data_IF_458893357951
#
_entry.id   IF_458893357951
#
_cell.length_a   1.000
_cell.length_b   1.000
_cell.length_c   1.000
_cell.angle_alpha   90.00
_cell.angle_beta   90.00
_cell.angle_gamma   90.00
#
_symmetry.space_group_name_H-M   'P 1'
#
loop_
_entity.id
_entity.type
_entity.pdbx_description
1 polymer ?
#
# COMPACT_ATOMS: atom_id res chain seq x y z
N UNK A 1 38.55 -7.72 17.77
CA UNK A 1 37.70 -8.65 16.72
C UNK A 1 36.47 -7.68 16.05
N UNK A 2 36.63 -7.78 15.24
CA UNK A 2 35.26 -7.01 14.56
C UNK A 2 33.97 -7.01 14.85
N UNK A 3 33.34 -6.04 14.99
CA UNK A 3 32.22 -6.06 15.06
C UNK A 3 30.91 -6.58 13.96
N UNK A 4 30.37 -8.08 14.23
CA UNK A 4 29.13 -8.39 13.30
C UNK A 4 28.21 -7.04 13.03
N UNK A 5 28.36 -7.12 11.56
CA UNK A 5 27.08 -6.62 10.97
C UNK A 5 26.12 -7.19 10.15
N UNK A 6 24.39 -6.25 9.86
CA UNK A 6 23.99 -6.99 9.20
C UNK A 6 23.77 -6.91 7.90
N UNK A 7 23.77 -8.02 7.81
CA UNK A 7 24.14 -8.56 6.05
C UNK A 7 22.71 -9.70 5.66
N UNK A 8 22.48 -9.52 4.17
CA UNK A 8 21.95 -10.54 3.42
C UNK A 8 22.45 -11.09 1.97
N UNK A 9 21.66 -12.17 1.85
CA UNK A 9 22.42 -12.66 0.23
C UNK A 9 21.08 -12.56 -0.54
N UNK A 10 20.73 -11.92 -1.55
CA UNK A 10 19.49 -11.73 -2.35
C UNK A 10 19.39 -12.90 -3.27
N UNK A 11 17.79 -13.24 -3.54
CA UNK A 11 17.51 -14.25 -4.58
C UNK A 11 18.56 -14.08 -5.61
N UNK A 12 18.93 -13.04 -6.34
CA UNK A 12 19.71 -13.09 -7.41
C UNK A 12 21.51 -12.74 -7.24
N UNK A 13 21.69 -13.36 -5.52
CA UNK A 13 23.39 -13.45 -5.30
C UNK A 13 23.78 -12.15 -5.01
N UNK A 14 22.85 -11.10 -5.14
CA UNK A 14 23.78 -10.01 -4.61
C UNK A 14 23.88 -10.31 -2.90
N UNK A 15 25.32 -9.82 -2.35
CA UNK A 15 25.57 -9.69 -0.78
C UNK A 15 24.96 -8.19 0.16
N UNK A 16 24.25 -7.82 0.72
CA UNK A 16 23.64 -6.61 0.85
C UNK A 16 24.41 -6.47 2.47
N UNK A 17 24.95 -5.52 2.58
CA UNK A 17 25.27 -4.89 4.20
C UNK A 17 24.55 -4.17 4.63
N UNK A 18 24.63 -3.70 6.19
CA UNK A 18 24.23 -2.68 6.70
C UNK A 18 25.36 -1.78 7.18
N UNK A 19 26.00 -1.49 6.02
CA UNK A 19 27.01 -0.10 6.23
C UNK A 19 26.71 1.22 6.61
N UNK A 20 27.50 1.41 7.91
CA UNK A 20 27.47 3.14 8.24
C UNK A 20 29.14 3.43 8.18
N UNK A 21 28.90 4.51 6.93
CA UNK A 21 29.98 5.51 7.09
C UNK A 21 29.91 6.80 6.91
N UNK A 22 30.95 7.61 7.82
CA UNK A 22 30.90 9.09 7.86
C UNK A 22 31.09 9.94 6.66
N UNK A 23 30.34 10.45 6.09
CA UNK A 23 30.95 11.64 4.86
C UNK A 23 32.49 12.11 4.84
N UNK A 24 32.82 11.87 3.64
CA UNK A 24 33.96 11.87 3.32
C UNK A 24 34.98 10.68 3.99
N UNK A 25 34.31 9.63 4.70
CA UNK A 25 35.43 8.71 5.44
C UNK A 25 35.33 7.46 4.60
N UNK A 26 36.05 6.39 4.89
CA UNK A 26 36.19 4.78 4.56
C UNK A 26 36.24 3.95 5.33
N UNK A 27 35.35 2.49 5.01
CA UNK A 27 34.93 1.74 5.97
C UNK A 27 35.39 0.43 5.53
N UNK A 28 36.10 -0.48 6.40
CA UNK A 28 36.29 -2.25 5.78
C UNK A 28 35.55 -2.98 6.16
N UNK A 29 35.29 -3.56 5.19
CA UNK A 29 34.46 -5.14 5.85
C UNK A 29 34.67 -5.86 5.49
N UNK A 30 35.06 -7.04 6.17
CA UNK A 30 35.74 -8.50 6.42
C UNK A 30 34.34 -9.55 5.90
N UNK A 31 34.11 -10.44 4.54
CA UNK A 31 33.73 -11.20 4.75
C UNK A 31 34.14 -12.68 5.06
N UNK A 32 33.17 -13.32 5.94
CA UNK A 32 33.38 -14.89 6.21
C UNK A 32 32.58 -15.43 6.04
N UNK A 33 32.59 -16.72 5.42
CA UNK A 33 31.85 -18.02 5.75
C UNK A 33 32.09 -18.64 7.46
N UNK A 34 30.54 -18.28 7.75
CA UNK A 34 30.88 -18.99 9.45
C UNK A 34 28.83 -19.36 9.36
N UNK A 35 28.60 -19.59 10.66
CA UNK A 35 27.44 -20.02 11.46
C UNK A 35 26.53 -18.23 11.33
N UNK A 36 25.17 -18.24 11.11
CA UNK A 36 24.41 -16.67 10.59
C UNK A 36 24.50 -16.55 12.22
N UNK A 37 24.29 -15.32 12.65
CA UNK A 37 23.95 -14.57 14.10
C UNK A 37 22.85 -14.14 13.71
N UNK A 38 22.20 -14.15 14.88
CA UNK A 38 20.88 -13.65 15.19
C UNK A 38 20.73 -12.21 14.36
N UNK A 39 20.07 -11.85 13.52
CA UNK A 39 20.01 -10.42 13.23
C UNK A 39 18.87 -9.93 13.76
N UNK A 40 18.81 -8.48 13.92
CA UNK A 40 17.55 -7.96 13.73
C UNK A 40 17.04 -7.36 12.29
N UNK A 41 15.57 -8.10 12.12
CA UNK A 41 14.96 -7.68 10.77
C UNK A 41 14.38 -6.57 10.79
N UNK A 42 14.73 -5.43 9.66
CA UNK A 42 13.95 -4.33 9.06
C UNK A 42 13.47 -4.69 8.03
N UNK A 43 13.38 -5.48 7.41
CA UNK A 43 12.30 -6.25 6.10
C UNK A 43 12.07 -6.80 5.94
N UNK A 44 10.69 -6.89 5.88
CA UNK A 44 9.85 -8.06 5.91
C UNK A 44 8.52 -8.13 5.51
N UNK A 45 8.09 -9.13 4.98
CA UNK A 45 6.52 -8.91 4.37
C UNK A 45 5.82 -10.63 4.03
N UNK A 46 4.41 -10.64 4.05
CA UNK A 46 3.63 -12.14 4.03
C UNK A 46 2.61 -11.59 2.86
N UNK A 47 2.16 -12.88 2.45
CA UNK A 47 0.55 -12.82 2.50
C UNK A 47 -0.19 -12.85 3.43
N UNK A 48 -1.22 -11.83 4.17
CA UNK A 48 -2.00 -11.73 5.06
C UNK A 48 -3.32 -12.22 4.70
N UNK A 49 -3.79 -13.81 4.45
CA UNK A 49 -5.00 -14.06 4.56
C UNK A 49 -6.07 -13.58 5.01
N UNK A 50 -5.59 -13.24 6.38
CA UNK A 50 -7.13 -12.41 7.17
C UNK A 50 -7.26 -11.09 6.59
N UNK A 51 -6.84 -10.37 5.67
CA UNK A 51 -7.22 -9.56 5.12
C UNK A 51 -7.08 -9.72 3.43
N UNK A 52 -7.49 -10.84 3.34
CA UNK A 52 -8.68 -10.61 2.00
C UNK A 52 -7.23 -11.26 0.76
N UNK A 53 -6.25 -11.87 1.17
CA UNK A 53 -5.06 -12.11 0.48
C UNK A 53 -4.72 -10.57 -0.14
N UNK A 54 -4.11 -9.79 1.08
CA UNK A 54 -3.24 -8.78 0.93
C UNK A 54 -1.95 -8.98 0.53
N UNK A 55 -1.14 -8.34 -0.17
CA UNK A 55 0.34 -8.97 0.43
C UNK A 55 1.12 -7.43 0.74
N UNK A 56 1.55 -7.39 1.76
CA UNK A 56 2.23 -6.56 2.35
C UNK A 56 3.21 -6.83 2.91
N UNK A 57 3.99 -5.35 2.50
CA UNK A 57 5.48 -5.76 3.53
C UNK A 57 6.33 -4.31 4.50
N UNK A 58 7.28 -4.54 4.88
CA UNK A 58 7.53 -2.83 5.50
C UNK A 58 8.89 -3.31 5.69
N UNK A 59 9.55 -1.63 6.03
CA UNK A 59 11.38 -1.78 6.51
C UNK A 59 11.06 -0.73 7.69
N UNK A 60 12.27 -0.35 7.76
CA UNK A 60 12.07 0.46 9.43
C UNK A 60 11.77 1.65 9.04
N UNK A 61 10.87 2.03 8.27
CA UNK A 61 10.46 3.86 7.63
C UNK A 61 8.80 3.83 7.35
N UNK A 62 8.78 2.83 6.77
CA UNK A 62 7.04 2.73 5.91
C UNK A 62 6.81 1.07 5.58
N UNK A 63 5.59 1.06 5.35
CA UNK A 63 4.84 -0.40 4.52
C UNK A 63 4.32 0.04 3.61
N UNK A 64 4.21 -0.47 2.33
CA UNK A 64 3.30 -1.24 1.34
C UNK A 64 2.59 -2.36 1.25
N UNK A 65 1.21 -1.97 0.76
CA UNK A 65 0.33 -3.41 0.26
C UNK A 65 0.18 -3.35 -1.08
N UNK A 66 -0.02 -4.78 -1.63
CA UNK A 66 -1.10 -4.61 -2.14
C UNK A 66 -1.97 -5.70 -2.54
N UNK A 67 -3.28 -5.40 -3.62
CA UNK A 67 -4.40 -6.27 -2.56
C UNK A 67 -4.76 -7.12 -3.68
N UNK A 68 -5.75 -8.22 -2.77
CA UNK A 68 -5.47 -9.55 -3.37
C UNK A 68 -6.61 -9.97 -4.06
N UNK A 69 -7.28 -11.40 -4.83
CA UNK A 69 -8.10 -11.73 -5.08
C UNK A 69 -9.49 -12.00 -4.40
N UNK A 70 -8.53 -12.00 -3.07
CA UNK A 70 -10.06 -12.47 -2.29
C UNK A 70 -10.45 -11.34 -1.64
N UNK A 71 -9.82 -10.05 -2.07
CA UNK A 71 -10.43 -8.00 -1.54
C UNK A 71 -11.25 -8.36 -3.12
N UNK A 72 -10.87 -8.24 -3.47
CA UNK A 72 -11.67 -8.26 -5.36
C UNK A 72 -12.90 -8.77 -5.57
N UNK A 73 -13.00 -10.17 -5.08
CA UNK A 73 -14.29 -10.61 -4.89
C UNK A 73 -15.34 -10.14 -3.93
N UNK A 74 -15.17 -9.34 -3.33
CA UNK A 74 -16.44 -8.74 -2.39
C UNK A 74 -16.68 -7.93 -3.14
N UNK A 75 -15.93 -7.37 -4.49
CA UNK A 75 -16.79 -6.44 -4.92
C UNK A 75 -15.80 -4.53 -4.90
N UNK A 76 -14.72 -4.89 -4.31
CA UNK A 76 -13.72 -3.56 -4.07
C UNK A 76 -12.94 -3.86 -5.12
N UNK A 77 -12.97 -2.25 -5.30
CA UNK A 77 -11.80 -1.72 -6.35
C UNK A 77 -10.65 -0.88 -5.86
N UNK A 78 -9.79 -1.60 -5.18
CA UNK A 78 -8.55 -1.21 -4.93
C UNK A 78 -7.65 -1.97 -6.06
N UNK A 79 -6.82 -1.03 -6.71
CA UNK A 79 -5.74 -1.58 -8.17
C UNK A 79 -4.38 -1.39 -7.48
N UNK A 80 -4.48 -0.37 -6.85
CA UNK A 80 -2.88 0.36 -6.51
C UNK A 80 -2.09 -0.16 -5.96
N UNK A 81 -1.09 0.22 -5.29
CA UNK A 81 0.03 0.31 -4.34
C UNK A 81 -0.53 1.07 -2.89
N UNK A 82 -0.82 0.70 -1.82
CA UNK A 82 -0.89 1.52 -0.94
C UNK A 82 0.48 1.84 0.08
N UNK A 83 0.58 2.18 1.28
CA UNK A 83 1.46 2.89 1.55
C UNK A 83 0.88 3.41 3.34
N UNK A 84 1.79 2.90 3.90
CA UNK A 84 1.48 3.03 5.62
C UNK A 84 2.82 3.92 5.89
N UNK A 85 2.77 4.81 6.59
CA UNK A 85 3.41 5.29 7.61
C UNK A 85 4.11 5.45 8.91
N UNK A 86 5.14 4.72 8.96
CA UNK A 86 5.62 4.78 10.64
C UNK A 86 6.38 5.48 11.12
N UNK A 87 6.82 5.24 12.62
CA UNK A 87 7.23 6.15 13.35
C UNK A 87 7.86 5.26 14.09
N UNK A 88 8.38 4.32 13.98
CA UNK A 88 9.36 2.96 14.64
C UNK A 88 9.79 2.30 13.65
N UNK A 89 11.20 2.02 14.30
CA UNK A 89 11.66 1.11 12.83
C UNK A 89 11.59 -0.49 13.25
N UNK A 90 10.48 -0.63 14.31
CA UNK A 90 10.06 -2.09 14.75
C UNK A 90 8.87 -2.46 13.48
N UNK A 91 9.03 -3.78 13.17
CA UNK A 91 7.43 -4.48 12.05
C UNK A 91 6.52 -4.60 13.00
N UNK A 92 5.63 -3.76 12.59
CA UNK A 92 4.04 -3.72 12.93
C UNK A 92 2.92 -3.65 12.02
N UNK A 93 2.99 -4.60 10.84
CA UNK A 93 1.91 -4.62 9.91
C UNK A 93 1.04 -5.60 10.31
N UNK A 94 1.80 -6.98 10.94
CA UNK A 94 1.21 -7.99 11.37
C UNK A 94 0.10 -7.40 12.41
N UNK A 95 0.91 -7.09 13.52
CA UNK A 95 0.03 -6.63 14.94
C UNK A 95 -1.02 -5.79 14.69
N UNK A 96 -1.02 -4.82 13.64
CA UNK A 96 -1.85 -3.48 13.29
C UNK A 96 -2.86 -4.67 12.90
N UNK A 97 -3.05 -5.59 11.84
CA UNK A 97 -3.68 -6.31 11.10
C UNK A 97 -4.30 -7.12 12.02
N UNK A 98 -3.62 -8.16 12.80
CA UNK A 98 -4.89 -8.89 14.13
C UNK A 98 -5.31 -8.07 14.80
N UNK A 99 -5.05 -6.87 15.39
CA UNK A 99 -5.30 -5.74 16.05
C UNK A 99 -7.06 -4.97 16.14
N UNK A 100 -6.59 -5.00 14.33
CA UNK A 100 -7.44 -3.90 13.35
C UNK A 100 -9.09 -5.41 13.39
N UNK A 101 -8.43 -6.41 12.89
CA UNK A 101 -9.12 -7.84 12.38
C UNK A 101 -10.23 -7.91 13.78
N UNK A 102 -9.48 -8.36 15.14
CA UNK A 102 -10.12 -8.60 15.99
C UNK A 102 -11.53 -7.54 16.85
N UNK A 103 -10.40 -6.20 16.18
CA UNK A 103 -11.69 -5.03 16.46
C UNK A 103 -12.96 -5.38 15.59
N UNK A 104 -12.46 -5.02 14.35
CA UNK A 104 -13.68 -5.61 13.34
C UNK A 104 -14.86 -7.07 13.97
N UNK A 105 -14.25 -8.00 14.33
CA UNK A 105 -15.27 -8.83 15.03
C UNK A 105 -15.88 -8.59 16.10
N UNK A 106 -15.56 -8.15 17.27
CA UNK A 106 -15.93 -7.57 18.19
C UNK A 106 -16.81 -6.15 17.84
N UNK A 107 -16.82 -5.38 16.71
CA UNK A 107 -17.51 -4.62 16.53
C UNK A 107 -19.26 -4.79 15.83
N UNK A 108 -18.87 -6.38 14.79
CA UNK A 108 -19.90 -6.94 14.01
C UNK A 108 -20.79 -7.66 15.00
N UNK A 109 -20.15 -8.08 16.41
CA UNK A 109 -21.32 -8.51 17.51
C UNK A 109 -21.49 -7.67 18.00
N UNK A 110 -21.34 -6.54 18.43
CA UNK A 110 -22.11 -5.08 19.25
C UNK A 110 -22.78 -5.04 17.94
N UNK A 111 -23.01 -4.53 16.93
CA UNK A 111 -23.46 -3.84 15.86
C UNK A 111 -24.78 -5.36 15.28
N UNK A 112 -24.37 -6.29 15.26
CA UNK A 112 -25.67 -7.36 15.65
C UNK A 112 -26.31 -7.06 16.22
N UNK A 113 -26.13 -6.85 17.42
CA UNK A 113 -27.01 -6.29 19.03
C UNK A 113 -27.67 -5.52 19.18
N UNK A 114 -27.11 -4.08 18.42
CA UNK A 114 -27.86 -2.86 17.69
C UNK A 114 -28.42 -3.20 17.10
N UNK A 115 -28.87 -4.24 16.29
CA UNK A 115 -30.00 -4.17 15.13
C UNK A 115 -30.94 -4.50 15.45
N UNK A 116 -30.84 -5.70 16.51
CA UNK A 116 -31.76 -6.22 17.10
C UNK A 116 -32.97 -5.89 17.87
N UNK A 117 -31.94 -4.73 18.83
CA UNK A 117 -32.62 -4.13 19.69
C UNK A 117 -33.08 -2.80 18.93
N UNK A 118 -32.75 -2.48 17.87
CA UNK A 118 -33.21 -1.29 16.84
C UNK A 118 -34.59 -1.63 16.86
N UNK A 119 -35.16 -3.65 16.18
CA UNK A 119 -36.36 -3.84 15.56
C UNK A 119 -37.33 -4.14 17.35
N UNK A 120 -36.35 -4.61 18.04
CA UNK A 120 -37.52 -4.61 19.43
C UNK A 120 -37.93 -3.35 19.42
N UNK A 121 -37.08 -2.28 19.76
CA UNK A 121 -37.53 -0.39 19.81
C UNK A 121 -38.55 -0.28 18.96
N UNK A 122 -38.71 -0.64 17.52
CA UNK A 122 -39.59 -0.17 16.59
C UNK A 122 -40.95 -0.76 16.65
N UNK A 123 -40.87 -2.11 17.17
CA UNK A 123 -42.04 -3.19 17.56
C UNK A 123 -42.57 -2.30 18.79
N UNK A 124 -41.81 -1.66 20.08
CA UNK A 124 -42.37 -1.36 21.75
C UNK A 124 -43.33 -0.13 21.25
N UNK A 125 -44.62 -0.52 22.60
CA UNK A 125 -45.52 0.44 22.00
C UNK A 125 -45.34 0.99 23.25
N UNK A 126 -44.70 0.59 24.51
CA UNK A 126 -44.45 1.37 25.44
C UNK A 126 -43.63 2.59 25.36
N UNK A 127 -43.54 3.65 25.92
CA UNK A 127 -42.94 5.22 25.56
C UNK A 127 -41.39 4.56 26.69
N UNK A 128 -41.66 4.18 27.87
CA UNK A 128 -40.93 4.35 28.63
C UNK A 128 -40.23 3.05 28.63
N UNK A 129 -40.17 1.94 27.91
CA UNK A 129 -39.41 0.35 27.44
C UNK A 129 -38.84 0.92 26.18
N UNK A 130 -39.58 1.46 25.11
CA UNK A 130 -38.70 2.09 24.04
C UNK A 130 -37.42 2.99 24.37
N UNK A 131 -37.93 4.26 25.30
CA UNK A 131 -36.61 4.90 25.79
C UNK A 131 -35.62 4.17 26.18
N UNK A 132 -35.63 3.37 27.62
CA UNK A 132 -34.63 2.05 28.04
C UNK A 132 -34.07 1.57 27.01
N UNK A 133 -34.75 1.26 25.66
CA UNK A 133 -33.81 0.27 24.51
C UNK A 133 -33.13 1.08 23.90
N UNK A 134 -33.47 2.51 23.72
CA UNK A 134 -32.82 3.73 22.82
C UNK A 134 -31.82 3.97 23.82
N UNK A 135 -31.81 3.96 24.80
CA UNK A 135 -30.22 4.14 25.72
C UNK A 135 -28.95 2.84 25.47
N UNK A 136 -29.84 2.04 25.78
CA UNK A 136 -28.67 0.70 25.13
C UNK A 136 -28.57 0.77 23.97
N UNK A 137 -28.87 1.21 23.09
CA UNK A 137 -28.38 1.44 21.70
C UNK A 137 -27.68 2.12 21.74
N UNK A 138 -27.88 3.51 21.75
CA UNK A 138 -26.86 4.17 22.06
C UNK A 138 -25.21 4.12 23.21
N UNK A 139 -25.59 2.93 23.81
CA UNK A 139 -24.25 3.16 24.59
C UNK A 139 -23.66 1.84 24.04
N UNK A 140 -23.99 1.16 23.39
CA UNK A 140 -23.50 -0.30 22.20
C UNK A 140 -22.59 0.60 21.13
N UNK A 141 -23.91 1.39 20.31
CA UNK A 141 -22.74 2.38 19.62
C UNK A 141 -21.89 3.01 19.83
N UNK A 142 -21.89 3.72 21.47
CA UNK A 142 -20.37 4.18 21.84
C UNK A 142 -19.30 3.36 21.84
N UNK A 143 -19.85 2.48 22.62
CA UNK A 143 -18.64 1.15 22.28
C UNK A 143 -18.05 0.62 21.10
N UNK A 144 -18.95 0.28 19.78
CA UNK A 144 -18.69 -0.01 18.90
C UNK A 144 -17.72 1.08 18.08
N UNK A 145 -17.71 2.45 17.85
CA UNK A 145 -16.84 3.73 17.71
C UNK A 145 -15.48 3.99 18.28
N UNK A 146 -15.85 3.13 19.81
CA UNK A 146 -14.45 3.51 20.95
C UNK A 146 -13.67 2.11 20.19
N UNK A 147 -14.07 1.02 19.92
CA UNK A 147 -13.44 -0.26 19.56
C UNK A 147 -12.90 0.03 18.01
N UNK A 148 -13.43 1.02 17.14
CA UNK A 148 -13.09 1.04 16.30
C UNK A 148 -11.95 1.94 16.41
N UNK A 149 -11.92 3.05 17.13
CA UNK A 149 -11.03 4.07 17.75
C UNK A 149 -9.40 3.17 18.29
N UNK A 150 -9.79 2.17 18.97
CA UNK A 150 -8.89 1.39 19.76
C UNK A 150 -7.94 0.58 18.81
N UNK A 151 -8.63 -0.04 18.13
CA UNK A 151 -8.04 -1.05 17.15
C UNK A 151 -7.79 -0.65 15.73
N UNK A 152 -8.48 0.35 14.86
CA UNK A 152 -8.54 0.61 13.37
C UNK A 152 -7.18 0.88 12.87
N UNK A 153 -6.12 0.72 12.16
CA UNK A 153 -4.97 0.72 11.63
C UNK A 153 -4.92 2.51 10.84
N UNK A 154 -5.95 2.97 10.41
CA UNK A 154 -6.18 3.96 9.91
C UNK A 154 -6.11 5.34 11.13
N UNK A 155 -5.64 4.88 12.13
CA UNK A 155 -5.13 5.68 12.91
C UNK A 155 -3.39 5.58 13.90
N UNK A 156 -3.47 6.82 14.54
CA UNK A 156 -1.86 6.39 14.81
C UNK A 156 -2.39 6.06 16.03
N UNK A 157 -1.29 4.92 16.36
CA UNK A 157 -1.40 4.01 18.06
C UNK A 157 0.11 4.63 18.38
N UNK A 158 0.80 5.22 18.19
CA UNK A 158 2.62 5.15 18.36
C UNK A 158 3.18 4.82 17.84
N UNK A 159 2.99 4.25 16.82
CA UNK A 159 3.53 3.00 15.45
C UNK A 159 3.13 3.66 13.96
N UNK A 160 2.66 4.45 13.63
CA UNK A 160 2.43 5.00 12.30
C UNK A 160 0.99 4.67 12.20
N UNK A 161 0.22 4.71 10.77
CA UNK A 161 -1.00 4.21 10.64
C UNK A 161 -1.21 4.57 8.65
N UNK A 162 -2.01 4.11 8.60
CA UNK A 162 -2.87 3.91 7.23
C UNK A 162 -3.34 5.22 6.57
N UNK A 163 -2.85 6.04 6.43
CA UNK A 163 -3.26 6.99 5.91
C UNK A 163 -3.85 7.63 4.40
N UNK A 164 -3.56 6.39 3.64
CA UNK A 164 -3.65 6.80 1.94
C UNK A 164 -4.84 5.90 1.31
N UNK A 165 -5.34 6.61 0.61
CA UNK A 165 -6.36 6.70 -0.09
C UNK A 165 -6.38 5.94 -1.78
N UNK A 166 -6.45 4.41 -1.83
CA UNK A 166 -6.08 4.39 -3.28
C UNK A 166 -7.06 4.28 -4.14
N UNK A 167 -8.28 3.00 -3.70
CA UNK A 167 -9.46 3.01 -4.16
C UNK A 167 -9.55 2.60 -5.46
N UNK A 168 -10.37 3.11 -7.06
CA UNK A 168 -9.96 2.08 -8.10
C UNK A 168 -8.76 3.10 -9.09
N UNK A 169 -7.76 3.16 -8.41
CA UNK A 169 -6.69 3.98 -9.02
C UNK A 169 -5.34 3.21 -8.75
N UNK A 170 -4.25 4.29 -9.40
CA UNK A 170 -3.23 3.91 -9.27
C UNK A 170 -2.18 3.56 -8.33
N UNK A 171 -3.15 4.01 -6.93
CA UNK A 171 -2.02 4.23 -5.91
C UNK A 171 -0.98 4.30 -5.67
N UNK A 172 0.11 4.06 -5.09
CA UNK A 172 1.48 5.04 -4.92
C UNK A 172 2.52 4.29 -6.22
N UNK A 173 1.88 4.14 -7.55
CA UNK A 173 3.41 4.36 -8.46
C UNK A 173 2.99 2.61 -8.93
N UNK A 174 1.70 2.23 -8.62
CA UNK A 174 1.45 1.08 -9.71
C UNK A 174 1.35 1.38 -11.21
N UNK A 175 2.18 0.59 -11.60
CA UNK A 175 2.40 0.32 -13.23
C UNK A 175 0.81 0.51 -14.26
N UNK A 176 1.02 1.13 -15.56
CA UNK A 176 -0.24 1.15 -16.34
C UNK A 176 0.10 0.94 -17.55
N UNK A 177 -0.43 0.81 -18.67
CA UNK A 177 -0.50 0.81 -20.16
C UNK A 177 -1.30 1.47 -20.38
N UNK A 178 -1.12 2.43 -21.82
CA UNK A 178 -1.93 3.48 -22.31
C UNK A 178 -2.54 3.02 -23.83
N UNK A 179 -3.60 3.47 -23.59
CA UNK A 179 -4.45 2.89 -24.52
C UNK A 179 -5.23 4.33 -25.41
N UNK A 180 -4.40 5.81 -25.76
CA UNK A 180 -4.56 6.71 -26.18
C UNK A 180 -4.31 7.93 -24.76
N UNK A 181 -5.40 8.08 -24.57
CA UNK A 181 -5.45 8.94 -23.00
C UNK A 181 -6.06 7.65 -22.02
N UNK A 182 -6.36 6.89 -22.12
CA UNK A 182 -7.02 5.89 -21.21
C UNK A 182 -5.63 4.39 -20.41
N UNK A 183 -5.80 4.90 -19.08
CA UNK A 183 -4.87 3.67 -18.54
C UNK A 183 -5.73 2.32 -18.89
N UNK A 184 -4.63 1.38 -19.00
CA UNK A 184 -5.18 0.23 -18.98
C UNK A 184 -4.88 -0.52 -16.86
N UNK A 185 -5.68 -0.40 -16.52
CA UNK A 185 -5.08 -0.95 -15.05
C UNK A 185 -5.10 -2.31 -14.80
N UNK A 186 -3.97 -3.17 -14.20
CA UNK A 186 -4.47 -4.86 -14.13
C UNK A 186 -5.85 -4.60 -12.59
N UNK A 187 -6.01 -6.04 -12.64
CA UNK A 187 -7.12 -5.85 -11.69
C UNK A 187 -6.85 -6.18 -9.95
N UNK A 188 -6.08 -7.15 -10.19
CA UNK A 188 -5.13 -7.88 -9.13
C UNK A 188 -3.97 -8.63 -9.48
N UNK A 189 -3.36 -9.32 -8.66
CA UNK A 189 -2.10 -10.34 -8.69
C UNK A 189 -3.10 -11.43 -9.35
N UNK A 190 -2.40 -12.16 -9.41
CA UNK A 190 -2.94 -13.57 -10.16
C UNK A 190 -2.11 -14.55 -9.29
N UNK A 191 -0.78 -14.28 -9.44
CA UNK A 191 -0.04 -15.02 -8.47
C UNK A 191 1.32 -14.50 -8.09
N UNK A 192 1.87 -14.79 -7.02
CA UNK A 192 3.10 -14.18 -6.13
C UNK A 192 4.06 -15.27 -5.69
N UNK A 193 5.41 -14.74 -5.72
CA UNK A 193 6.69 -15.30 -5.09
C UNK A 193 7.57 -14.40 -4.32
N UNK A 194 7.61 -14.77 -2.94
CA UNK A 194 8.01 -13.89 -2.18
C UNK A 194 9.55 -14.31 -2.97
N UNK A 195 10.81 -13.73 -3.20
CA UNK A 195 12.16 -13.98 -3.75
C UNK A 195 12.66 -13.40 -2.44
N UNK A 196 13.00 -12.43 -1.36
CA UNK A 196 13.50 -12.22 -0.35
C UNK A 196 12.86 -11.89 0.73
N UNK A 197 13.23 -12.24 1.25
CA UNK A 197 12.17 -12.25 3.19
C UNK A 197 13.52 -12.00 4.59
N UNK A 198 14.19 -11.20 4.09
CA UNK A 198 15.70 -10.70 5.37
C UNK A 198 15.37 -9.50 5.73
N UNK A 199 16.98 -9.71 6.55
CA UNK A 199 17.04 -8.55 7.64
C UNK A 199 16.86 -6.93 6.84
N UNK A 200 17.20 -7.10 5.63
CA UNK A 200 17.89 -5.89 4.89
C UNK A 200 17.15 -5.93 3.84
N UNK A 201 16.47 -6.46 2.94
CA UNK A 201 15.57 -6.23 1.78
C UNK A 201 14.78 -7.56 1.78
N UNK A 202 13.43 -7.06 1.68
CA UNK A 202 12.20 -7.95 0.85
C UNK A 202 11.62 -7.63 -0.49
N UNK A 203 11.81 -8.73 -1.10
CA UNK A 203 11.31 -8.70 -2.81
C UNK A 203 10.17 -9.85 -2.71
N UNK A 204 9.11 -9.28 -3.53
CA UNK A 204 8.06 -9.98 -3.98
C UNK A 204 7.80 -9.43 -5.31
N UNK A 205 7.87 -10.93 -6.00
CA UNK A 205 7.29 -10.76 -7.44
C UNK A 205 5.64 -10.95 -7.70
N UNK A 206 5.39 -10.45 -8.77
CA UNK A 206 3.99 -10.62 -8.70
C UNK A 206 3.39 -10.54 -10.28
N UNK A 207 2.76 -11.69 -10.85
CA UNK A 207 2.06 -11.73 -12.10
C UNK A 207 0.31 -11.89 -11.68
N UNK A 208 -0.38 -10.64 -13.25
CA UNK A 208 -1.09 -10.33 -12.90
C UNK A 208 -2.17 -11.55 -14.41
N UNK A 209 -3.37 -10.86 -14.17
CA UNK A 209 -4.23 -12.16 -15.12
C UNK A 209 -4.17 -11.04 -16.39
N UNK A 210 -4.21 -11.74 -17.32
CA UNK A 210 -4.02 -11.32 -18.83
C UNK A 210 -4.88 -10.22 -18.84
N UNK A 211 -4.80 -9.19 -19.61
CA UNK A 211 -5.74 -8.09 -19.85
C UNK A 211 -5.74 -8.00 -21.39
N UNK A 212 -6.99 -7.22 -21.70
CA UNK A 212 -6.56 -6.51 -23.29
C UNK A 212 -5.69 -4.90 -23.28
N UNK A 213 -5.23 -4.87 -24.09
CA UNK A 213 -4.42 -3.62 -24.36
C UNK A 213 -4.56 -2.80 -26.05
N UNK A 214 -5.77 -2.25 -26.61
CA UNK A 214 -5.81 -1.88 -27.78
C UNK A 214 -5.77 -3.52 -28.27
N UNK A 215 -5.76 -3.42 -29.26
CA UNK A 215 -5.96 -5.06 -30.08
C UNK A 215 -5.39 -6.42 -29.42
N UNK A 216 -4.64 -5.96 -28.34
CA UNK A 216 -4.10 -7.05 -27.91
C UNK A 216 -4.49 -7.96 -27.14
N UNK A 217 -5.09 -9.13 -26.58
CA UNK A 217 -5.96 -9.07 -26.00
C UNK A 217 -5.66 -10.40 -24.93
N UNK A 218 -4.16 -10.40 -25.00
CA UNK A 218 -3.39 -11.47 -23.74
C UNK A 218 -2.17 -10.38 -23.47
N UNK A 219 -2.28 -9.61 -22.52
CA UNK A 219 -1.16 -8.99 -22.26
C UNK A 219 -1.12 -9.32 -20.70
N UNK A 220 0.09 -9.94 -20.36
CA UNK A 220 0.41 -10.40 -18.97
C UNK A 220 1.65 -9.24 -18.34
N UNK A 221 0.93 -8.79 -17.47
CA UNK A 221 2.23 -7.78 -16.41
C UNK A 221 2.85 -8.47 -15.49
N UNK A 222 4.08 -8.25 -15.19
CA UNK A 222 4.92 -8.13 -13.99
C UNK A 222 5.40 -7.39 -13.50
N UNK A 223 5.73 -7.77 -12.02
CA UNK A 223 6.31 -6.66 -11.12
C UNK A 223 7.23 -7.89 -10.22
N UNK A 224 8.66 -7.02 -10.23
CA UNK A 224 9.60 -7.26 -8.83
C UNK A 224 9.56 -5.93 -8.24
N UNK A 225 8.99 -5.84 -6.84
CA UNK A 225 8.85 -4.54 -5.81
C UNK A 225 9.92 -4.99 -5.07
N UNK A 226 11.03 -4.22 -4.62
CA UNK A 226 12.07 -4.86 -3.23
C UNK A 226 12.00 -3.71 -2.27
N UNK A 227 11.89 -3.34 -1.53
CA UNK A 227 12.58 -2.27 -0.07
C UNK A 227 13.17 -2.73 0.17
N UNK A 228 14.26 -1.73 0.51
CA UNK A 228 15.84 -2.12 1.53
C UNK A 228 15.29 -1.41 2.50
N UNK A 229 15.91 -2.04 3.51
CA UNK A 229 15.92 -0.95 5.05
C UNK A 229 16.70 0.70 4.96
N UNK A 230 16.20 1.70 5.39
CA UNK A 230 16.57 2.63 4.84
C UNK A 230 15.57 3.08 4.11
N UNK A 231 15.38 2.96 3.24
CA UNK A 231 14.57 3.66 2.04
C UNK A 231 12.96 4.04 2.21
N UNK A 232 12.63 5.10 1.53
CA UNK A 232 11.32 5.31 1.76
C UNK A 232 10.80 5.03 0.32
N UNK A 233 11.08 4.30 -1.03
CA UNK A 233 11.49 3.91 -2.20
C UNK A 233 10.88 2.08 -2.55
N UNK A 234 10.06 1.98 -2.87
CA UNK A 234 10.38 0.29 -3.34
C UNK A 234 11.28 0.87 -4.79
N UNK A 235 11.84 -0.09 -5.06
CA UNK A 235 12.38 -0.78 -6.44
C UNK A 235 11.29 -1.62 -7.20
N UNK A 236 10.72 -0.71 -8.06
CA UNK A 236 10.28 -1.56 -9.19
C UNK A 236 10.61 -2.27 -10.27
N UNK A 237 10.53 -3.32 -11.07
CA UNK A 237 10.76 -3.62 -12.19
C UNK A 237 9.42 -4.17 -12.74
N UNK A 238 9.30 -3.76 -13.96
CA UNK A 238 7.90 -3.67 -14.75
C UNK A 238 8.78 -4.73 -15.86
N UNK A 239 8.09 -5.56 -16.52
CA UNK A 239 7.48 -6.03 -17.85
C UNK A 239 6.64 -6.46 -18.59
N UNK A 240 6.27 -6.93 -19.51
CA UNK A 240 4.88 -7.14 -20.15
C UNK A 240 5.14 -8.24 -21.14
N UNK A 241 4.48 -9.69 -20.95
CA UNK A 241 4.40 -10.93 -21.79
C UNK A 241 3.33 -10.40 -22.75
N UNK A 242 3.67 -10.55 -24.07
CA UNK A 242 2.21 -10.58 -25.17
C UNK A 242 2.06 -8.48 -25.58
N UNK A 243 3.18 -8.09 -25.33
CA UNK A 243 3.13 -6.85 -25.92
C UNK A 243 3.68 -6.63 -27.50
N UNK A 244 2.84 -6.63 -28.46
CA UNK A 244 3.43 -6.78 -29.83
C UNK A 244 3.65 -5.61 -30.38
N UNK A 245 3.26 -4.53 -29.73
CA UNK A 245 3.29 -3.50 -30.33
C UNK A 245 3.98 -2.29 -29.20
N UNK A 246 4.49 -1.37 -30.34
CA UNK A 246 5.04 -0.38 -28.53
C UNK A 246 3.88 0.15 -28.02
N UNK A 247 3.67 0.53 -27.31
CA UNK A 247 2.97 0.91 -26.00
C UNK A 247 3.50 1.62 -25.02
N UNK A 248 2.54 3.12 -24.85
CA UNK A 248 3.08 3.65 -23.85
C UNK A 248 2.69 3.29 -22.51
N UNK A 249 3.78 3.37 -21.35
CA UNK A 249 3.93 3.36 -20.21
C UNK A 249 3.83 4.27 -19.26
N UNK A 250 3.09 4.10 -18.26
CA UNK A 250 2.36 5.41 -17.43
C UNK A 250 2.73 5.28 -16.01
N UNK A 251 3.23 5.48 -14.94
CA UNK A 251 2.90 5.23 -13.62
C UNK A 251 3.11 6.74 -12.58
N UNK A 252 2.17 6.41 -11.89
CA UNK A 252 1.67 7.78 -10.80
C UNK A 252 1.22 7.82 -9.82
N UNK A 253 -0.19 8.54 -9.23
CA UNK A 253 -0.81 8.29 -8.28
C UNK A 253 -1.79 9.23 -8.27
N UNK A 254 -2.85 8.87 -7.57
CA UNK A 254 -4.32 9.68 -7.66
C UNK A 254 -3.92 10.94 -6.98
N UNK A 255 -4.68 12.36 -7.40
CA UNK A 255 -4.41 13.37 -6.95
C UNK A 255 -6.00 13.47 -6.34
N UNK A 256 -5.89 13.89 -4.76
CA UNK A 256 -7.22 13.64 -3.42
C UNK A 256 -7.91 15.08 -3.56
N UNK A 257 -7.18 16.52 -3.99
CA UNK A 257 -7.16 17.41 -3.96
C UNK A 257 -7.60 18.52 -5.39
N UNK A 258 -8.12 19.25 -5.47
CA UNK A 258 -8.58 20.05 -7.23
C UNK A 258 -7.84 20.81 -6.99
N UNK A 259 -6.83 21.69 -5.81
CA UNK A 259 -5.88 22.91 -5.81
C UNK A 259 -4.31 21.83 -5.59
N UNK A 260 -3.33 22.30 -6.14
CA UNK A 260 -2.52 21.38 -6.82
C UNK A 260 -1.13 21.90 -6.87
N UNK A 261 -1.00 22.94 -6.52
CA UNK A 261 0.47 23.61 -6.44
C UNK A 261 1.17 22.80 -5.68
N UNK A 262 0.69 21.93 -4.88
CA UNK A 262 1.67 20.93 -4.62
C UNK A 262 1.97 19.41 -4.98
N UNK A 263 2.01 19.72 -6.39
CA UNK A 263 2.66 18.61 -7.37
C UNK A 263 3.08 19.73 -7.98
N UNK A 264 4.53 18.17 -8.41
CA UNK A 264 5.78 18.67 -9.16
C UNK A 264 5.63 17.63 -10.39
N UNK A 265 5.87 18.26 -11.57
CA UNK A 265 6.79 17.30 -12.91
C UNK A 265 7.74 17.83 -12.89
N UNK A 266 9.04 16.73 -12.91
CA UNK A 266 9.96 16.98 -13.12
C UNK A 266 10.43 16.41 -14.06
N UNK A 267 11.64 16.41 -15.19
CA UNK A 267 12.16 15.44 -15.80
C UNK A 267 12.50 13.90 -15.61
N UNK A 268 12.40 14.07 -14.11
CA UNK A 268 13.07 12.09 -13.93
C UNK A 268 12.12 11.67 -12.76
N UNK A 269 10.94 12.49 -11.92
CA UNK A 269 9.95 12.61 -11.09
C UNK A 269 8.19 13.23 -11.62
N UNK A 270 7.73 12.39 -11.06
CA UNK A 270 6.75 13.32 -10.15
C UNK A 270 6.42 13.42 -9.24
N UNK A 271 5.70 13.64 -8.17
CA UNK A 271 5.40 14.53 -6.83
C UNK A 271 4.70 15.12 -6.02
N UNK A 272 3.84 14.54 -5.05
CA UNK A 272 2.87 15.11 -4.65
C UNK A 272 2.92 15.23 -3.00
N UNK A 273 2.09 16.32 -2.31
CA UNK A 273 1.66 16.16 -0.93
C UNK A 273 0.07 15.80 -1.43
N UNK A 274 0.25 14.80 -0.65
CA UNK A 274 -1.54 13.93 -0.52
C UNK A 274 -1.60 14.57 0.66
N UNK A 275 -3.29 14.92 1.15
CA UNK A 275 -3.98 15.27 2.06
C UNK A 275 -4.15 14.29 3.65
N UNK A 276 -3.73 12.92 2.74
CA UNK A 276 -4.66 12.02 3.30
C UNK A 276 -6.00 11.87 3.04
N UNK A 277 -6.50 10.62 3.84
CA UNK A 277 -7.64 9.77 3.73
C UNK A 277 -8.93 10.71 5.07
N UNK A 278 -7.85 11.03 6.20
CA UNK A 278 -8.61 12.02 6.95
C UNK A 278 -7.75 12.87 7.87
N UNK A 279 -7.81 13.97 6.76
CA UNK A 279 -6.95 15.10 7.43
C UNK A 279 -7.58 15.77 9.12
N UNK A 280 -8.76 15.69 9.52
CA UNK A 280 -8.89 16.20 10.57
C UNK A 280 -8.37 15.09 11.69
N UNK A 281 -8.33 13.95 11.31
CA UNK A 281 -7.31 12.64 12.55
C UNK A 281 -6.57 12.83 12.45
N UNK A 282 -5.84 12.58 11.01
CA UNK A 282 -4.41 12.20 11.11
C UNK A 282 -3.78 13.80 11.17
N UNK A 283 -4.17 14.82 10.73
CA UNK A 283 -3.17 16.44 10.83
C UNK A 283 -2.26 16.21 10.05
N UNK A 284 -1.89 15.73 8.97
CA UNK A 284 -0.72 15.34 8.10
C UNK A 284 -1.19 15.40 6.69
N UNK A 285 -0.10 15.77 6.10
CA UNK A 285 0.30 15.22 4.70
C UNK A 285 1.42 13.78 4.48
N UNK A 286 0.91 13.45 3.38
CA UNK A 286 1.65 12.08 3.04
C UNK A 286 2.79 13.03 1.91
N UNK A 287 3.90 12.83 1.56
CA UNK A 287 4.83 12.97 0.80
C UNK A 287 4.78 11.93 -0.42
N UNK A 288 4.35 11.96 -1.32
CA UNK A 288 4.65 11.07 -2.47
C UNK A 288 5.12 11.14 -3.72
N UNK A 289 5.41 10.07 -4.50
CA UNK A 289 6.80 10.56 -5.53
C UNK A 289 6.63 9.02 -6.50
N UNK A 290 7.03 9.13 -7.70
CA UNK A 290 7.52 8.23 -8.55
C UNK A 290 8.75 8.82 -9.18
N UNK A 291 9.46 7.76 -9.29
CA UNK A 291 11.24 8.16 -9.88
C UNK A 291 11.56 7.54 -10.99
N UNK A 292 12.13 7.90 -12.40
CA UNK A 292 11.77 7.53 -13.55
C UNK A 292 13.86 7.33 -13.73
N UNK A 293 14.28 6.31 -13.56
CA UNK A 293 15.69 6.37 -13.11
C UNK A 293 16.15 7.14 -14.68
N UNK A 294 15.80 6.86 -16.00
CA UNK A 294 15.72 7.18 -17.25
C UNK A 294 15.32 7.68 -17.58
N UNK A 295 14.70 8.89 -16.70
CA UNK A 295 13.74 9.86 -17.14
C UNK A 295 12.36 10.29 -17.20
N UNK A 296 11.73 10.97 -17.21
CA UNK A 296 10.09 11.10 -18.04
C UNK A 296 10.23 11.59 -19.44
N UNK A 297 9.71 10.87 -20.09
CA UNK A 297 9.55 11.28 -21.74
C UNK A 297 8.30 12.43 -21.99
N UNK A 298 7.42 11.84 -21.23
CA UNK A 298 5.93 13.22 -21.07
C UNK A 298 5.52 12.77 -19.88
N UNK A 299 4.80 14.38 -19.44
CA UNK A 299 4.48 14.13 -17.91
C UNK A 299 3.04 14.31 -17.95
N UNK A 300 1.92 13.83 -17.65
CA UNK A 300 0.39 14.07 -18.16
C UNK A 300 -0.42 13.85 -16.71
N UNK A 301 -1.48 14.79 -16.55
CA UNK A 301 -2.23 15.02 -15.49
C UNK A 301 -3.89 14.59 -16.35
N UNK A 302 -4.40 13.00 -15.58
CA UNK A 302 -5.26 13.11 -16.24
C UNK A 302 -6.39 13.02 -15.06
N UNK A 303 -7.28 14.04 -15.71
CA UNK A 303 -8.90 14.43 -15.42
C UNK A 303 -10.15 13.28 -15.28
N UNK A 304 -10.52 12.64 -14.35
CA UNK A 304 -12.04 11.46 -14.27
C UNK A 304 -12.96 13.26 -14.45
N UNK A 305 -13.77 12.03 -15.36
CA UNK A 305 -14.85 12.71 -15.50
C UNK A 305 -15.76 12.34 -14.05
N UNK A 306 -15.47 11.88 -12.94
CA UNK A 306 -16.68 11.62 -11.79
C UNK A 306 -15.63 11.25 -11.09
N UNK A 307 -15.31 11.73 -9.97
CA UNK A 307 -14.54 11.46 -8.25
C UNK A 307 -14.80 9.90 -8.18
N UNK A 308 -13.29 9.38 -7.77
CA UNK A 308 -13.19 8.20 -7.87
C UNK A 308 -12.36 8.15 -6.31
N UNK A 309 -13.53 7.67 -5.38
CA UNK A 309 -13.08 7.26 -4.15
C UNK A 309 -12.51 8.59 -3.24
N UNK A 310 -12.53 9.90 -3.80
CA UNK A 310 -12.26 11.02 -3.26
C UNK A 310 -10.94 11.37 -4.54
N UNK A 311 -10.73 10.84 -5.44
CA UNK A 311 -9.39 11.61 -6.20
C UNK A 311 -10.18 11.81 -7.74
N UNK A 312 -9.56 12.86 -7.99
CA UNK A 312 -10.19 13.64 -8.68
C UNK A 312 -9.31 13.56 -10.15
N UNK A 313 -8.39 12.97 -10.26
CA UNK A 313 -6.88 12.46 -11.09
C UNK A 313 -6.41 12.05 -10.94
N UNK A 314 -5.01 11.55 -12.06
CA UNK A 314 -3.96 10.90 -12.09
C UNK A 314 -2.63 12.17 -11.90
N UNK A 315 -2.13 11.86 -11.55
CA UNK A 315 -0.63 12.44 -11.91
C UNK A 315 0.33 11.45 -12.46
N UNK A 316 1.08 11.55 -13.76
CA UNK A 316 1.65 10.85 -14.38
C UNK A 316 3.13 11.29 -14.80
N UNK A 317 3.97 9.80 -14.71
CA UNK A 317 5.44 10.27 -15.86
C UNK A 317 5.22 8.85 -16.96
N UNK A 318 5.04 9.45 -18.12
CA UNK A 318 5.46 8.48 -18.93
C UNK A 318 6.46 7.74 -19.58
N UNK A 319 6.68 7.04 -20.22
CA UNK A 319 7.57 6.06 -21.04
C UNK A 319 6.88 5.81 -22.20
N UNK A 320 7.87 6.26 -23.30
CA UNK A 320 7.11 6.02 -24.56
C UNK A 320 7.29 4.33 -24.83
N UNK A 321 7.00 3.96 -26.10
CA UNK A 321 7.09 2.77 -26.75
C UNK A 321 7.74 1.78 -26.04
N UNK A 322 7.44 1.32 -24.90
CA UNK A 322 7.45 0.07 -24.34
C UNK A 322 7.15 -1.47 -25.41
N UNK A 323 8.00 -2.16 -25.99
CA UNK A 323 7.86 -3.44 -26.25
C UNK A 323 7.91 -4.99 -25.69
#
# INVERSE_FOLDING_TARGET
>A
RGQQIGSQITHDGLLLIDASIRPHGSATYYVSIGKPYQQKVYATGALYKIRKDDIAWENDRCAYRVYGPALQKTGERSFGTDIWVKNTPDTVVYERYIKDMNGNIKGDKIDAKVRALQKQQKAEKNTAKAAALAKQIKALQAESREMDILTSFHLDHGNGLDPYRVGATLGLGAPSLMVGKNQVLPYCYKDYRILDNGPLRFTVELTYNPSAVGDMKNVVEHRIISLDKGSNFNRMTVWYDGLTTPTDFATGFPIHEEDTESKTFAKDYVSYADPTDNIEVNHSQVYVGVLFPEGIDHTYYQLFDKKHDGATGHALGLKRGLK
#
